data_IF_686925762277
#
_entry.id   IF_686925762277
#
_cell.length_a   1.000
_cell.length_b   1.000
_cell.length_c   1.000
_cell.angle_alpha   90.00
_cell.angle_beta   90.00
_cell.angle_gamma   90.00
#
_symmetry.space_group_name_H-M   'P 1'
#
loop_
_entity.id
_entity.type
_entity.pdbx_description
1 polymer ?
#
# COMPACT_ATOMS: atom_id res chain seq x y z
N UNK A 1 -6.43 41.06 -22.83
CA UNK A 1 -6.59 39.68 -23.26
C UNK A 1 -7.40 38.63 -22.57
N UNK A 2 -8.62 38.55 -21.65
CA UNK A 2 -8.75 37.78 -20.69
C UNK A 2 -8.61 36.19 -21.23
N UNK A 3 -8.00 35.34 -21.23
CA UNK A 3 -8.01 33.86 -21.68
C UNK A 3 -9.33 33.43 -21.16
N UNK A 4 -9.70 32.12 -21.97
CA UNK A 4 -10.38 31.53 -21.91
C UNK A 4 -11.16 31.02 -20.31
N UNK A 5 -11.90 31.12 -19.48
CA UNK A 5 -12.29 31.05 -18.82
C UNK A 5 -12.82 29.28 -18.44
N UNK A 6 -12.34 28.69 -17.47
CA UNK A 6 -12.09 26.95 -17.49
C UNK A 6 -13.25 26.77 -16.23
N UNK A 7 -14.22 25.67 -16.91
CA UNK A 7 -14.71 25.38 -16.13
C UNK A 7 -14.02 23.94 -15.28
N UNK A 8 -14.60 23.77 -13.64
CA UNK A 8 -14.35 22.59 -13.21
C UNK A 8 -15.46 21.91 -12.46
N UNK A 9 -15.58 20.72 -12.28
CA UNK A 9 -16.27 19.92 -11.89
C UNK A 9 -16.23 19.98 -10.29
N UNK A 10 -16.30 20.35 -9.20
CA UNK A 10 -16.18 19.45 -8.08
C UNK A 10 -17.08 18.51 -7.44
N UNK A 11 -17.00 18.01 -6.99
CA UNK A 11 -17.72 16.82 -6.18
C UNK A 11 -17.41 16.64 -4.59
N UNK A 12 -18.46 17.60 -4.68
CA UNK A 12 -19.01 17.90 -2.62
C UNK A 12 -19.12 16.93 -2.63
N UNK A 13 -19.15 16.51 -0.88
CA UNK A 13 -19.88 15.31 0.18
C UNK A 13 -21.39 14.77 -0.29
N UNK A 14 -21.96 15.84 -0.84
CA UNK A 14 -23.44 15.50 -0.62
C UNK A 14 -23.50 14.80 -1.99
N UNK A 15 -22.65 14.71 -3.04
CA UNK A 15 -21.96 14.07 -3.96
C UNK A 15 -22.76 14.86 -5.76
N UNK A 16 -23.00 16.43 -5.05
CA UNK A 16 -23.39 17.26 -6.59
C UNK A 16 -22.16 17.92 -7.08
N UNK A 17 -22.24 17.54 -8.57
CA UNK A 17 -21.00 18.30 -9.21
C UNK A 17 -21.42 20.17 -9.41
N UNK A 18 -20.48 20.53 -8.55
CA UNK A 18 -20.78 22.51 -8.94
C UNK A 18 -19.76 22.68 -10.07
N UNK A 19 -20.45 23.28 -11.25
CA UNK A 19 -19.37 23.85 -12.00
C UNK A 19 -19.42 24.68 -11.61
N UNK A 20 -17.89 25.37 -11.71
CA UNK A 20 -17.26 26.59 -10.92
C UNK A 20 -16.14 27.34 -12.34
N UNK A 21 -16.83 28.63 -12.61
CA UNK A 21 -15.95 28.93 -13.74
C UNK A 21 -15.13 30.54 -13.17
N UNK A 22 -13.58 29.82 -13.63
CA UNK A 22 -12.43 30.18 -12.85
C UNK A 22 -11.52 31.13 -14.09
N UNK A 23 -11.06 32.41 -13.53
CA UNK A 23 -10.43 32.69 -14.54
C UNK A 23 -8.98 31.99 -14.31
N UNK A 24 -7.86 32.31 -15.41
CA UNK A 24 -6.60 31.71 -15.83
C UNK A 24 -5.78 31.58 -14.66
N UNK A 25 -6.04 32.90 -13.81
CA UNK A 25 -5.14 33.41 -12.44
C UNK A 25 -4.91 32.55 -11.57
N UNK A 26 -6.35 32.54 -11.30
CA UNK A 26 -6.85 31.61 -10.28
C UNK A 26 -6.85 30.35 -10.18
N UNK A 27 -6.80 29.83 -11.52
CA UNK A 27 -6.12 28.42 -11.89
C UNK A 27 -4.25 28.25 -11.60
N UNK A 28 -4.08 28.59 -12.50
CA UNK A 28 -2.57 29.34 -12.20
C UNK A 28 -2.31 28.83 -10.65
N UNK A 29 -2.74 29.76 -9.76
CA UNK A 29 -2.60 29.37 -7.77
C UNK A 29 -2.61 27.95 -7.58
N UNK A 30 -4.30 27.66 -7.88
CA UNK A 30 -4.55 26.49 -7.87
C UNK A 30 -3.51 25.14 -7.91
N UNK A 31 -2.97 25.50 -8.94
CA UNK A 31 -1.98 24.50 -9.83
C UNK A 31 -1.19 24.33 -8.71
N UNK A 32 -0.37 25.81 -8.37
CA UNK A 32 0.56 25.93 -7.41
C UNK A 32 0.81 25.34 -6.14
N UNK A 33 -0.87 25.82 -5.51
CA UNK A 33 -1.27 25.11 -4.38
C UNK A 33 -1.28 23.06 -4.45
N UNK A 34 -1.79 22.75 -5.43
CA UNK A 34 -1.04 21.49 -5.24
C UNK A 34 0.12 20.88 -5.47
N UNK A 35 1.10 21.67 -6.22
CA UNK A 35 2.72 21.32 -6.35
C UNK A 35 3.01 21.23 -4.86
N UNK A 36 2.59 22.25 -3.89
CA UNK A 36 3.26 22.60 -2.72
C UNK A 36 2.72 21.62 -1.76
N UNK A 37 1.25 21.03 -2.06
CA UNK A 37 0.65 20.43 -1.30
C UNK A 37 -0.07 19.70 -1.65
N UNK A 38 0.59 18.11 -2.49
CA UNK A 38 -0.30 17.45 -3.24
C UNK A 38 -1.03 16.31 -2.41
N UNK A 39 -0.69 16.29 -1.37
CA UNK A 39 -1.87 15.42 -0.12
C UNK A 39 -3.01 16.85 0.52
N UNK A 40 -3.36 17.66 0.01
CA UNK A 40 -4.36 18.86 0.41
C UNK A 40 -4.88 19.34 -0.13
N UNK A 41 -5.75 18.37 -1.39
CA UNK A 41 -6.46 18.66 -2.66
C UNK A 41 -7.94 19.47 -2.11
N UNK A 42 -8.11 19.08 -1.22
CA UNK A 42 -9.71 20.08 -0.42
C UNK A 42 -9.12 21.77 0.11
N UNK A 43 -7.99 21.58 0.24
CA UNK A 43 -7.21 23.35 0.94
C UNK A 43 -7.71 23.98 -0.16
N UNK A 44 -6.67 23.35 -1.58
CA UNK A 44 -6.51 24.34 -2.69
C UNK A 44 -7.94 24.23 -3.78
N UNK A 45 -8.57 23.65 -3.70
CA UNK A 45 -10.04 23.45 -4.08
C UNK A 45 -11.00 24.84 -3.10
N UNK A 46 -10.97 24.93 -2.01
CA UNK A 46 -11.38 25.66 -1.11
C UNK A 46 -10.77 27.17 -1.65
N UNK A 47 -9.42 26.96 -1.56
CA UNK A 47 -8.96 28.81 -2.39
C UNK A 47 -9.67 29.28 -2.97
N UNK A 48 -9.67 28.15 -4.15
CA UNK A 48 -10.22 28.79 -5.52
C UNK A 48 -11.61 28.79 -5.82
N UNK A 49 -12.54 28.45 -4.28
CA UNK A 49 -13.76 28.26 -4.54
C UNK A 49 -14.18 29.76 -3.83
N UNK A 50 -13.73 29.95 -2.80
CA UNK A 50 -13.44 30.81 -1.74
C UNK A 50 -13.14 32.21 -2.45
N UNK A 51 -11.99 32.53 -3.12
CA UNK A 51 -12.04 33.89 -4.45
C UNK A 51 -13.00 33.96 -4.75
N UNK A 52 -13.68 33.08 -5.30
CA UNK A 52 -14.69 33.12 -6.67
C UNK A 52 -16.06 33.49 -6.25
N UNK A 53 -16.33 32.91 -4.98
CA UNK A 53 -18.07 32.96 -4.13
C UNK A 53 -17.70 33.99 -2.93
N UNK A 54 -18.19 34.85 -2.60
CA UNK A 54 -18.20 35.88 -1.59
C UNK A 54 -18.86 34.79 -0.37
N UNK A 55 -19.92 33.78 -0.88
CA UNK A 55 -20.89 33.18 0.17
C UNK A 55 -19.97 31.82 1.28
N UNK A 56 -18.69 31.64 0.30
CA UNK A 56 -17.68 30.34 0.98
C UNK A 56 -17.09 31.33 1.91
N UNK A 57 -17.71 32.15 3.09
CA UNK A 57 -16.55 33.09 3.61
C UNK A 57 -16.48 32.37 5.26
N UNK A 58 -16.87 30.51 5.44
CA UNK A 58 -16.43 30.40 6.81
C UNK A 58 -15.40 29.31 6.49
N UNK A 59 -13.99 29.59 6.63
CA UNK A 59 -12.89 28.95 6.63
C UNK A 59 -13.25 28.07 7.31
N UNK A 60 -13.37 25.97 6.73
CA UNK A 60 -13.44 25.05 7.32
C UNK A 60 -12.68 25.48 8.35
N UNK A 61 -13.28 25.18 9.78
CA UNK A 61 -12.36 25.24 10.91
C UNK A 61 -11.33 23.89 10.80
N UNK A 62 -10.35 24.28 9.93
CA UNK A 62 -8.87 23.59 10.58
C UNK A 62 -8.79 23.79 11.63
N UNK A 63 -8.96 24.15 12.89
CA UNK A 63 -8.42 24.01 14.05
C UNK A 63 -8.08 23.14 14.72
N UNK A 64 -7.27 22.20 14.33
CA UNK A 64 -6.71 21.21 14.22
C UNK A 64 -5.43 21.22 13.36
N UNK A 65 -4.09 21.61 14.05
CA UNK A 65 -2.88 20.56 13.06
C UNK A 65 -3.16 19.35 12.37
N UNK A 66 -2.98 19.28 11.15
CA UNK A 66 -3.20 18.03 10.33
C UNK A 66 -2.73 16.91 11.32
N UNK A 67 -3.46 15.93 12.15
CA UNK A 67 -3.25 14.70 13.02
C UNK A 67 -1.93 14.73 12.66
N UNK A 68 -0.87 14.77 13.45
CA UNK A 68 0.34 14.09 13.44
C UNK A 68 0.70 13.09 12.65
N UNK A 69 1.49 12.40 11.38
CA UNK A 69 1.15 11.39 10.87
C UNK A 69 1.22 10.27 11.16
N UNK A 70 -0.20 9.75 11.22
CA UNK A 70 -0.40 8.68 11.92
C UNK A 70 0.82 7.66 12.19
N UNK A 71 1.01 7.59 13.43
CA UNK A 71 2.30 6.56 13.48
C UNK A 71 2.31 5.21 12.63
N UNK A 72 3.06 4.98 11.78
CA UNK A 72 2.64 4.37 10.61
C UNK A 72 2.60 2.71 11.13
N UNK A 73 1.50 2.46 11.06
CA UNK A 73 0.53 1.19 11.80
C UNK A 73 1.63 0.04 11.57
N UNK A 74 2.57 0.01 10.49
CA UNK A 74 3.15 -0.52 9.98
C UNK A 74 4.93 -0.22 10.44
N UNK A 75 5.12 -0.37 11.75
CA UNK A 75 6.74 0.47 12.16
C UNK A 75 7.79 -0.80 12.85
N UNK A 76 7.05 -1.91 12.37
CA UNK A 76 8.35 -2.83 12.50
C UNK A 76 8.68 -3.88 11.18
N UNK A 77 9.43 -3.88 11.10
CA UNK A 77 10.31 -4.63 10.13
C UNK A 77 10.47 -6.14 10.12
N UNK A 78 9.78 -6.69 9.32
CA UNK A 78 9.57 -7.82 9.29
C UNK A 78 10.55 -9.09 7.98
N UNK A 79 11.12 -7.91 7.64
CA UNK A 79 11.95 -8.55 6.35
C UNK A 79 12.93 -9.91 6.93
N UNK A 80 12.27 -11.03 6.44
CA UNK A 80 13.06 -12.37 6.78
C UNK A 80 12.32 -13.04 8.27
N UNK A 81 11.74 -12.52 8.43
CA UNK A 81 10.67 -13.19 9.76
C UNK A 81 9.05 -12.57 9.75
N UNK A 82 8.77 -12.71 8.64
CA UNK A 82 7.08 -12.86 8.41
C UNK A 82 6.38 -14.10 8.36
N UNK A 83 5.17 -14.32 9.70
CA UNK A 83 5.11 -15.20 10.25
C UNK A 83 3.23 -15.62 9.78
N UNK A 84 1.97 -16.27 10.50
CA UNK A 84 1.08 -16.71 10.10
C UNK A 84 0.39 -15.96 10.91
N UNK A 85 -0.42 -14.83 10.57
CA UNK A 85 -1.27 -13.86 11.47
C UNK A 85 -0.33 -13.00 11.22
N UNK A 86 0.47 -12.33 10.33
CA UNK A 86 1.24 -10.69 10.87
C UNK A 86 -0.01 -10.39 9.55
N UNK A 87 -0.08 -8.92 10.02
CA UNK A 87 -0.57 -8.00 8.56
C UNK A 87 0.67 -7.49 8.51
N UNK A 88 0.79 -7.60 7.16
CA UNK A 88 1.91 -6.67 6.53
C UNK A 88 1.92 -5.76 5.52
N UNK A 89 2.94 -5.27 5.43
CA UNK A 89 2.99 -3.83 4.28
C UNK A 89 4.00 -4.39 3.12
N UNK A 90 3.85 -4.32 2.23
CA UNK A 90 5.35 -4.47 1.29
C UNK A 90 5.35 -3.71 -0.26
N UNK A 91 6.12 -3.64 -0.93
CA UNK A 91 6.11 -3.33 -2.08
C UNK A 91 6.51 -4.07 -3.10
N UNK A 92 5.81 -4.25 -3.93
CA UNK A 92 6.09 -5.42 -5.47
C UNK A 92 5.97 -4.54 -7.06
N UNK A 93 7.17 -5.50 -7.63
CA UNK A 93 6.62 -4.73 -8.98
C UNK A 93 6.21 -5.51 -9.62
N UNK A 94 5.31 -4.83 -10.60
CA UNK A 94 4.68 -5.01 -11.48
C UNK A 94 5.08 -5.17 -12.99
N UNK A 95 4.70 -6.30 -13.33
CA UNK A 95 5.39 -7.13 -14.81
C UNK A 95 4.28 -7.42 -15.93
N UNK A 96 4.31 -6.96 -16.88
CA UNK A 96 3.62 -7.74 -17.69
C UNK A 96 4.56 -8.65 -19.14
N UNK A 97 3.70 -9.88 -19.32
CA UNK A 97 3.99 -10.90 -20.13
C UNK A 97 4.45 -10.41 -21.49
N UNK A 98 4.94 -9.86 -22.45
CA UNK A 98 4.91 -9.34 -24.03
C UNK A 98 5.83 -10.58 -24.63
N UNK A 99 4.79 -11.03 -25.49
CA UNK A 99 5.42 -12.56 -26.39
C UNK A 99 6.70 -13.71 -25.67
N UNK A 100 7.66 -12.82 -25.05
CA UNK A 100 8.88 -13.59 -24.78
C UNK A 100 9.92 -12.79 -23.69
N UNK A 101 8.91 -11.58 -23.57
CA UNK A 101 9.65 -10.62 -22.37
C UNK A 101 9.00 -10.09 -21.25
N UNK A 102 9.35 -10.29 -20.13
CA UNK A 102 8.85 -9.73 -18.73
C UNK A 102 9.08 -8.28 -19.14
N UNK A 103 8.05 -7.10 -19.15
CA UNK A 103 8.34 -5.89 -19.62
C UNK A 103 7.86 -5.52 -17.69
N UNK A 104 9.10 -4.34 -17.28
CA UNK A 104 8.29 -3.78 -16.02
C UNK A 104 6.98 -2.73 -16.50
N UNK A 105 6.07 -2.55 -15.57
CA UNK A 105 4.70 -1.67 -16.21
C UNK A 105 4.84 -0.73 -14.19
N UNK A 106 5.11 -0.79 -13.45
CA UNK A 106 5.41 -0.02 -12.12
C UNK A 106 5.50 -1.01 -11.19
N UNK A 107 5.16 -0.38 -9.94
CA UNK A 107 5.01 -0.75 -8.77
C UNK A 107 4.18 -0.61 -7.86
N UNK A 108 3.33 -1.24 -6.64
CA UNK A 108 2.64 -1.53 -6.17
C UNK A 108 2.85 -1.69 -4.61
N UNK A 109 1.97 -0.92 -3.75
CA UNK A 109 2.02 -1.38 -2.40
C UNK A 109 0.81 -1.72 -2.36
N UNK A 110 0.96 -3.33 -1.13
CA UNK A 110 0.29 -4.85 -0.68
C UNK A 110 -0.13 -4.42 0.88
N UNK A 111 -1.17 -4.24 1.19
CA UNK A 111 -1.29 -4.59 2.26
C UNK A 111 -2.28 -6.01 2.73
N UNK A 112 -1.74 -6.84 3.22
CA UNK A 112 -2.46 -8.13 3.76
C UNK A 112 -1.96 -8.80 4.72
N UNK A 113 -2.97 -9.67 5.15
CA UNK A 113 -2.86 -10.52 6.30
C UNK A 113 -2.04 -12.03 6.01
N UNK A 114 -1.14 -12.83 6.40
CA UNK A 114 -0.42 -13.94 6.39
C UNK A 114 -1.22 -14.80 6.70
N UNK A 115 -1.84 -15.78 6.03
CA UNK A 115 -2.85 -16.91 6.60
C UNK A 115 -2.14 -18.00 6.85
N UNK A 116 -1.03 -18.15 5.40
CA UNK A 116 -0.34 -19.38 5.64
C UNK A 116 0.79 -19.66 4.99
N UNK A 117 1.83 -20.36 5.85
CA UNK A 117 3.41 -20.55 5.02
C UNK A 117 3.16 -22.21 4.64
N UNK A 118 4.18 -22.13 3.61
CA UNK A 118 4.29 -23.59 3.22
C UNK A 118 6.41 -23.36 2.95
N UNK A 119 6.75 -24.39 3.40
CA UNK A 119 7.67 -24.60 3.13
C UNK A 119 8.04 -26.09 1.77
N UNK A 120 8.75 -25.48 0.66
CA UNK A 120 8.52 -26.22 -0.18
C UNK A 120 10.08 -27.21 -0.03
N UNK A 121 10.01 -28.90 0.21
CA UNK A 121 10.75 -30.13 0.63
C UNK A 121 12.51 -30.21 -0.22
N UNK A 122 11.33 -29.89 -1.63
CA UNK A 122 12.51 -29.75 -3.06
C UNK A 122 13.19 -28.52 -3.44
N UNK A 123 12.45 -27.31 -3.36
CA UNK A 123 13.08 -26.38 -4.04
C UNK A 123 13.56 -25.41 -2.08
N UNK A 124 13.60 -25.33 -1.27
CA UNK A 124 13.34 -24.79 -0.04
C UNK A 124 13.22 -23.50 -0.20
N UNK A 125 12.00 -23.47 -1.01
CA UNK A 125 11.23 -21.76 -1.47
C UNK A 125 10.32 -22.21 -0.42
N UNK A 126 10.44 -20.65 0.61
CA UNK A 126 9.01 -20.48 1.32
C UNK A 126 8.28 -19.87 0.62
N UNK A 127 7.14 -19.91 0.67
CA UNK A 127 5.63 -19.42 0.27
C UNK A 127 4.71 -19.25 1.07
N UNK A 128 4.53 -18.06 0.90
CA UNK A 128 3.17 -17.00 2.21
C UNK A 128 1.91 -17.15 1.21
N UNK A 129 1.03 -17.34 1.55
CA UNK A 129 -0.11 -17.07 1.31
C UNK A 129 -1.33 -16.28 2.33
N UNK A 130 -1.34 -15.33 1.15
CA UNK A 130 -1.93 -13.33 1.67
C UNK A 130 -2.88 -13.48 1.44
N UNK A 131 -4.07 -12.93 2.30
CA UNK A 131 -5.50 -12.19 2.26
C UNK A 131 -5.61 -10.91 1.81
N UNK A 132 -5.71 -10.37 0.69
CA UNK A 132 -5.19 -9.04 0.44
C UNK A 132 -6.26 -8.03 1.31
N UNK A 133 -5.78 -6.97 2.14
CA UNK A 133 -6.78 -5.89 2.97
C UNK A 133 -6.43 -4.81 1.87
N UNK A 134 -5.58 -4.13 1.22
CA UNK A 134 -5.51 -3.47 0.57
C UNK A 134 -4.32 -3.47 -0.55
N UNK A 135 -4.66 -2.50 -2.06
CA UNK A 135 -3.12 -2.51 -2.63
C UNK A 135 -3.75 -1.17 -3.39
N UNK A 136 -2.07 -0.18 -3.57
CA UNK A 136 -2.39 0.65 -4.48
C UNK A 136 -0.98 0.64 -5.26
N UNK A 137 -1.50 1.57 -6.37
CA UNK A 137 -0.65 1.70 -7.25
C UNK A 137 -0.97 0.89 -8.82
N UNK A 138 0.20 0.55 -9.38
CA UNK A 138 0.02 0.00 -10.65
C UNK A 138 -0.88 -1.39 -10.75
N UNK A 139 -2.03 -1.38 -11.31
CA UNK A 139 -2.52 -2.58 -11.22
C UNK A 139 -3.13 -3.46 -9.92
N UNK A 140 -3.65 -2.00 -8.88
CA UNK A 140 -4.07 -2.54 -7.59
C UNK A 140 -4.97 -3.17 -7.78
N UNK A 141 -6.73 -2.73 -8.54
CA UNK A 141 -7.66 -3.51 -8.95
C UNK A 141 -7.64 -4.96 -9.19
N UNK A 142 -6.22 -5.65 -9.57
CA UNK A 142 -6.12 -6.78 -9.78
C UNK A 142 -5.81 -7.94 -8.27
N UNK A 143 -6.02 -6.78 -7.22
CA UNK A 143 -6.07 -7.63 -5.69
C UNK A 143 -7.27 -6.90 -4.80
N UNK A 144 -8.28 -6.98 -5.35
CA UNK A 144 -9.43 -6.78 -4.19
C UNK A 144 -9.00 -7.24 -2.48
N UNK A 145 -9.69 -6.76 -2.41
CA UNK A 145 -9.89 -6.75 -0.72
C UNK A 145 -10.44 -8.47 -0.77
N UNK A 146 -9.75 -9.17 0.28
CA UNK A 146 -10.30 -10.48 0.68
C UNK A 146 -9.74 -11.65 -0.22
N UNK A 147 -9.23 -11.10 -1.46
CA UNK A 147 -8.40 -11.80 -2.35
C UNK A 147 -7.30 -12.72 -1.79
N UNK A 148 -7.29 -14.40 -1.90
CA UNK A 148 -6.01 -14.90 -1.68
C UNK A 148 -5.07 -15.02 -2.85
N UNK A 149 -4.09 -14.87 -2.45
CA UNK A 149 -2.59 -15.04 -3.25
C UNK A 149 -1.70 -15.37 -2.84
N UNK A 150 -0.59 -15.82 -3.56
CA UNK A 150 0.22 -16.66 -2.56
C UNK A 150 1.90 -15.95 -3.32
N UNK A 151 2.66 -15.77 -2.25
CA UNK A 151 4.10 -14.74 -2.88
C UNK A 151 5.00 -15.47 -2.63
N UNK A 152 6.20 -15.89 -3.39
CA UNK A 152 7.58 -16.58 -2.67
C UNK A 152 8.10 -15.74 -1.82
N UNK A 153 8.45 -15.91 -0.92
CA UNK A 153 9.78 -15.22 0.33
C UNK A 153 10.47 -14.41 -0.53
N UNK A 154 11.55 -15.04 -1.24
CA UNK A 154 12.31 -14.29 -2.17
C UNK A 154 11.56 -12.66 -2.73
N UNK A 155 10.46 -12.80 -3.20
CA UNK A 155 9.55 -11.63 -3.87
C UNK A 155 9.26 -10.92 -2.64
N UNK A 156 8.51 -11.37 -1.92
CA UNK A 156 8.05 -10.54 -0.98
C UNK A 156 9.00 -9.71 0.19
N UNK A 157 10.17 -10.80 0.04
CA UNK A 157 11.62 -9.71 0.63
C UNK A 157 12.27 -8.58 0.29
N UNK A 158 11.99 -8.85 -1.19
CA UNK A 158 13.24 -8.29 -1.86
C UNK A 158 12.91 -6.55 -1.73
N UNK A 159 12.16 -6.32 -1.56
CA UNK A 159 11.86 -4.44 -1.37
C UNK A 159 11.57 -4.07 0.39
N UNK A 160 11.89 -4.75 0.92
CA UNK A 160 11.93 -5.12 2.64
C UNK A 160 10.30 -5.32 2.27
N UNK A 161 10.34 -5.46 3.73
CA UNK A 161 8.30 -5.73 4.29
C UNK A 161 8.38 -5.23 5.90
N UNK A 162 7.12 -4.37 6.09
CA UNK A 162 6.85 -3.83 7.41
C UNK A 162 5.26 -4.63 8.03
N UNK A 163 5.28 -4.95 9.43
CA UNK A 163 4.21 -5.68 9.67
C UNK A 163 4.02 -4.62 11.21
N UNK A 164 2.21 -4.59 10.86
CA UNK A 164 1.91 -4.29 12.39
C UNK A 164 2.59 -4.87 13.52
N UNK A 165 2.35 -4.19 14.54
CA UNK A 165 2.89 -4.82 16.10
C UNK A 165 1.69 -5.47 16.01
N UNK A 166 1.79 -6.56 17.03
CA UNK A 166 0.54 -7.41 17.17
C UNK A 166 0.44 -6.93 18.98
N UNK A 167 -1.22 -7.26 19.11
CA UNK A 167 -1.58 -6.99 20.52
C UNK A 167 -0.47 -7.49 21.83
N UNK A 168 0.09 -8.78 21.52
CA UNK A 168 0.50 -9.39 22.56
C UNK A 168 1.86 -10.21 21.56
N UNK A 169 3.00 -9.43 21.48
CA UNK A 169 4.23 -9.96 21.06
C UNK A 169 4.48 -11.08 20.95
N UNK A 170 4.16 -11.73 22.55
CA UNK A 170 4.77 -12.50 23.05
C UNK A 170 4.18 -14.24 22.09
N UNK A 171 3.09 -14.01 22.26
CA UNK A 171 1.89 -15.04 21.30
C UNK A 171 2.97 -15.11 19.96
N UNK A 172 3.31 -14.13 19.02
CA UNK A 172 3.78 -14.11 17.41
C UNK A 172 5.20 -14.46 17.85
N UNK A 173 6.20 -14.49 18.95
CA UNK A 173 7.63 -14.96 19.36
C UNK A 173 7.17 -16.61 19.11
N UNK A 174 6.08 -17.41 20.07
CA UNK A 174 5.64 -18.64 19.79
C UNK A 174 5.42 -18.98 18.43
N UNK A 175 4.81 -18.38 17.62
CA UNK A 175 4.77 -18.44 16.06
C UNK A 175 5.73 -18.70 15.36
N UNK A 176 6.68 -17.60 15.16
CA UNK A 176 8.18 -17.86 14.79
C UNK A 176 8.97 -18.84 15.22
N UNK A 177 9.11 -19.33 16.46
CA UNK A 177 9.86 -20.17 16.66
C UNK A 177 9.23 -21.47 16.45
N UNK A 178 8.18 -21.83 16.53
CA UNK A 178 7.27 -23.18 15.48
C UNK A 178 7.47 -23.10 14.26
N UNK A 179 7.85 -21.79 13.56
CA UNK A 179 8.18 -21.57 12.19
C UNK A 179 9.76 -21.76 11.44
N UNK A 180 10.29 -21.52 12.84
CA UNK A 180 11.79 -21.63 12.69
C UNK A 180 12.04 -23.24 12.83
N UNK A 181 11.31 -23.89 13.66
CA UNK A 181 11.38 -25.43 14.29
C UNK A 181 10.94 -26.39 12.49
N UNK A 182 9.56 -26.06 12.31
CA UNK A 182 9.56 -26.31 10.74
C UNK A 182 10.33 -26.46 9.42
N UNK A 183 11.11 -25.41 9.84
CA UNK A 183 12.11 -24.84 8.67
C UNK A 183 13.16 -25.52 9.11
N UNK A 184 13.71 -25.79 10.22
CA UNK A 184 14.86 -26.64 10.60
C UNK A 184 14.53 -28.15 10.05
N UNK A 185 13.52 -29.14 10.57
CA UNK A 185 13.19 -29.82 9.93
C UNK A 185 13.20 -30.05 9.05
N UNK A 186 12.31 -29.60 8.07
CA UNK A 186 12.85 -29.88 6.60
C UNK A 186 14.01 -29.34 5.63
N UNK A 187 14.92 -28.79 6.87
CA UNK A 187 16.20 -28.86 5.86
C UNK A 187 16.92 -29.92 6.34
N UNK A 188 16.71 -30.69 7.59
CA UNK A 188 17.87 -32.01 7.92
C UNK A 188 17.45 -33.28 7.14
N UNK A 189 15.73 -32.94 7.21
CA UNK A 189 15.03 -34.02 6.03
C UNK A 189 15.71 -34.10 4.87
N UNK A 190 15.71 -32.78 4.25
CA UNK A 190 16.75 -32.83 3.15
C UNK A 190 17.91 -33.26 3.23
N UNK A 191 18.83 -33.01 3.84
CA UNK A 191 20.12 -33.16 3.85
C UNK A 191 20.10 -34.82 4.18
N UNK A 192 19.57 -35.57 5.20
CA UNK A 192 19.40 -36.75 5.17
C UNK A 192 19.31 -37.79 3.61
N UNK A 193 18.38 -37.41 3.06
CA UNK A 193 17.94 -37.69 1.69
C UNK A 193 19.01 -37.55 0.77
N UNK A 194 19.85 -36.39 0.75
CA UNK A 194 21.17 -36.10 -0.02
C UNK A 194 22.37 -37.17 0.29
N UNK A 195 21.91 -37.49 1.67
CA UNK A 195 23.55 -37.98 2.17
C UNK A 195 23.10 -39.88 2.32
N UNK A 196 21.84 -39.83 1.87
CA UNK A 196 21.72 -41.64 1.57
C UNK A 196 21.31 -42.25 3.18
N UNK A 197 20.64 -41.52 3.75
CA UNK A 197 20.49 -41.80 4.83
C UNK A 197 18.80 -42.32 5.03
N UNK A 198 18.15 -42.54 4.51
CA UNK A 198 16.80 -43.04 4.57
C UNK A 198 16.59 -44.72 4.78
#
# INVERSE_FOLDING_TARGET
MGGPDREFAVETEQGWLTYINVGQSAYDEFVEDLRRRPNDHDYALWRLVGKNNAELKTKPEFSSPPPPPAKDEYSVSATGDVVVGDIIKFNESVFVWSFKKAKYKGERTVEAEVVKDSYGAKTQQHTFTLKIISAQGIDAYTLPPGKLTTRKGRNLYKKGVNRKPWPDESKRETVADEKHLRGKEARDKRQRRLFGEE
#
